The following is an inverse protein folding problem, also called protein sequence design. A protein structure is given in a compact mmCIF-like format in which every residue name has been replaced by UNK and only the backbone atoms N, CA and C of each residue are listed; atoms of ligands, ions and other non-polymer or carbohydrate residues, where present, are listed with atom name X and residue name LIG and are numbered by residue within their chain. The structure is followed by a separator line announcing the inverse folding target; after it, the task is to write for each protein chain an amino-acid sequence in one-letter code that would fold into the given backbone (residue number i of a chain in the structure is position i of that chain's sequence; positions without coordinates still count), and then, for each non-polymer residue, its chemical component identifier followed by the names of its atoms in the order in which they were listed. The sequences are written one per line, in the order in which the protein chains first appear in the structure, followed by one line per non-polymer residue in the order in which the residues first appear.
data_IF_881960221218
#
_entry.id   IF_881960221218
#
_cell.length_a   1.000
_cell.length_b   1.000
_cell.length_c   1.000
_cell.angle_alpha   90.00
_cell.angle_beta   90.00
_cell.angle_gamma   90.00
#
_symmetry.space_group_name_H-M   'P 1'
#
loop_
_entity.id
_entity.type
_entity.pdbx_description
1 polymer ?
#
# COMPACT_ATOMS: atom_id res chain seq x y z
N UNK A 1 -58.37 -5.33 23.87
CA UNK A 1 -58.76 -5.75 25.14
C UNK A 1 -59.59 -6.92 25.21
N UNK A 2 -59.34 -8.11 25.68
CA UNK A 2 -60.64 -9.24 26.47
C UNK A 2 -60.92 -10.10 25.59
N UNK A 3 -60.00 -11.28 25.92
CA UNK A 3 -60.67 -12.11 26.14
C UNK A 3 -62.24 -13.19 25.70
N UNK A 4 -62.72 -14.38 25.99
CA UNK A 4 -62.20 -15.29 26.52
C UNK A 4 -61.80 -16.56 25.09
N UNK A 5 -61.26 -18.08 25.06
CA UNK A 5 -60.39 -18.88 25.89
C UNK A 5 -61.64 -19.84 26.44
N UNK A 6 -60.75 -21.15 26.68
CA UNK A 6 -61.14 -22.38 27.19
C UNK A 6 -62.00 -23.35 26.01
N UNK A 7 -62.35 -24.15 25.72
CA UNK A 7 -61.54 -26.12 26.75
C UNK A 7 -60.98 -26.71 26.19
N UNK A 8 -59.96 -27.78 26.15
CA UNK A 8 -59.95 -29.21 26.33
C UNK A 8 -60.35 -30.57 24.92
N UNK A 9 -59.86 -31.49 24.59
CA UNK A 9 -59.23 -32.50 25.61
C UNK A 9 -58.36 -33.79 25.02
N UNK A 10 -57.27 -33.96 25.71
CA UNK A 10 -56.07 -35.20 25.54
C UNK A 10 -56.24 -36.68 24.20
N UNK A 11 -55.25 -36.81 24.19
CA UNK A 11 -54.92 -38.13 24.34
C UNK A 11 -53.54 -38.15 23.38
N UNK A 12 -52.15 -38.63 23.59
CA UNK A 12 -51.00 -39.35 24.46
C UNK A 12 -50.41 -40.85 24.52
N UNK A 13 -49.48 -40.31 23.90
CA UNK A 13 -48.55 -41.66 24.36
C UNK A 13 -47.14 -41.01 23.65
N UNK A 14 -45.79 -40.97 24.81
CA UNK A 14 -44.94 -41.53 25.21
C UNK A 14 -44.09 -42.83 24.12
N UNK A 15 -43.23 -43.31 24.19
CA UNK A 15 -42.18 -43.13 25.01
C UNK A 15 -40.90 -43.02 24.49
N UNK A 16 -39.48 -42.89 24.78
CA UNK A 16 -38.33 -42.97 24.99
C UNK A 16 -36.80 -44.38 23.53
N UNK A 17 -36.15 -43.99 23.39
CA UNK A 17 -34.65 -44.12 24.26
C UNK A 17 -33.49 -44.13 23.22
N UNK A 18 -32.56 -43.64 23.48
CA UNK A 18 -31.24 -43.16 23.17
C UNK A 18 -30.37 -44.61 22.52
N UNK A 19 -29.25 -44.24 21.84
CA UNK A 19 -28.20 -44.46 21.62
C UNK A 19 -27.07 -44.09 20.98
N UNK A 20 -25.80 -44.21 21.03
CA UNK A 20 -24.75 -43.92 20.62
C UNK A 20 -24.16 -44.43 19.56
N UNK A 21 -23.48 -43.75 18.29
CA UNK A 21 -22.46 -44.58 16.99
C UNK A 21 -22.16 -43.40 16.57
N UNK A 22 -20.38 -43.20 16.56
CA UNK A 22 -19.31 -43.05 15.61
C UNK A 22 -18.85 -44.07 14.88
N UNK A 23 -17.81 -44.07 13.98
CA UNK A 23 -17.46 -42.71 13.04
C UNK A 23 -17.62 -42.59 11.34
N UNK A 24 -17.11 -42.54 10.32
CA UNK A 24 -15.40 -42.97 10.41
C UNK A 24 -15.14 -41.15 9.79
N UNK A 25 -13.55 -41.08 9.94
CA UNK A 25 -12.52 -40.36 9.41
C UNK A 25 -12.05 -40.16 8.09
N UNK A 26 -11.68 -39.33 7.16
CA UNK A 26 -10.64 -39.38 6.33
C UNK A 26 -10.85 -39.05 4.94
N UNK A 27 -10.32 -38.76 3.80
CA UNK A 27 -9.25 -37.58 4.25
C UNK A 27 -9.17 -36.46 3.05
N UNK A 28 -8.81 -35.24 3.61
CA UNK A 28 -8.13 -34.31 2.70
C UNK A 28 -8.67 -34.26 1.37
N UNK A 29 -9.50 -32.98 1.34
CA UNK A 29 -8.90 -31.87 0.13
C UNK A 29 -8.19 -31.40 0.11
N UNK A 30 -6.83 -31.07 -1.23
CA UNK A 30 -6.28 -29.60 -0.99
C UNK A 30 -6.18 -28.79 -1.66
N UNK A 31 -6.76 -27.81 -0.73
CA UNK A 31 -7.22 -26.77 -0.71
C UNK A 31 -6.15 -25.51 -1.17
N UNK A 32 -6.14 -25.51 -2.61
CA UNK A 32 -5.01 -24.42 -3.39
C UNK A 32 -5.48 -23.07 -2.64
N UNK A 33 -4.59 -22.82 -1.83
CA UNK A 33 -4.09 -21.22 -0.69
C UNK A 33 -3.95 -20.54 -2.39
N UNK A 34 -4.07 -19.75 -2.69
CA UNK A 34 -3.74 -19.37 -3.67
C UNK A 34 -3.40 -18.01 -3.29
N UNK A 35 -1.86 -17.73 -2.93
CA UNK A 35 -1.47 -17.08 -2.38
C UNK A 35 -1.72 -15.20 -2.23
N UNK A 36 -2.08 -14.44 -1.32
CA UNK A 36 -2.78 -13.42 -1.91
C UNK A 36 -1.33 -12.37 -2.97
N UNK A 37 -1.98 -11.70 -4.09
CA UNK A 37 -1.29 -10.98 -5.32
C UNK A 37 -0.38 -9.81 -4.49
N UNK A 38 0.29 -9.78 -3.95
CA UNK A 38 0.90 -8.88 -3.32
C UNK A 38 1.99 -7.96 -4.56
N UNK A 39 1.09 -6.79 -4.63
CA UNK A 39 1.53 -5.62 -6.07
C UNK A 39 2.70 -5.19 -5.78
N UNK A 40 4.18 -6.05 -6.16
CA UNK A 40 5.49 -6.04 -5.90
C UNK A 40 5.78 -5.22 -7.10
N UNK A 41 6.29 -4.32 -7.33
CA UNK A 41 7.27 -4.18 -8.34
C UNK A 41 7.92 -5.11 -9.28
N UNK A 42 8.23 -4.62 -10.51
CA UNK A 42 8.88 -5.89 -11.42
C UNK A 42 10.22 -5.43 -10.89
N UNK A 43 11.40 -6.25 -10.40
CA UNK A 43 12.83 -5.87 -10.02
C UNK A 43 13.75 -5.81 -11.47
N UNK A 44 14.37 -4.77 -10.95
CA UNK A 44 15.14 -4.18 -12.25
C UNK A 44 16.73 -4.76 -12.45
N UNK A 45 17.21 -4.81 -13.34
CA UNK A 45 18.75 -6.07 -13.91
C UNK A 45 19.57 -5.53 -12.42
N UNK A 46 20.60 -6.14 -12.02
CA UNK A 46 21.06 -6.26 -10.72
C UNK A 46 20.38 -6.34 -9.43
N UNK A 47 19.19 -6.88 -9.65
CA UNK A 47 18.37 -6.98 -8.18
C UNK A 47 18.52 -8.44 -8.00
N UNK A 48 19.13 -8.90 -6.68
CA UNK A 48 19.50 -10.09 -5.78
C UNK A 48 18.15 -11.01 -5.40
N UNK A 49 18.16 -11.74 -6.31
CA UNK A 49 16.73 -12.77 -5.83
C UNK A 49 17.14 -13.92 -5.63
N UNK A 50 16.06 -14.39 -4.87
CA UNK A 50 15.93 -16.04 -4.38
C UNK A 50 15.06 -16.94 -5.23
N UNK A 51 15.06 -17.98 -6.06
CA UNK A 51 14.65 -19.07 -6.23
C UNK A 51 13.89 -19.45 -5.41
N UNK A 52 12.42 -19.46 -5.16
CA UNK A 52 11.51 -20.33 -4.59
C UNK A 52 11.05 -21.63 -5.07
N UNK A 53 11.64 -22.31 -5.87
CA UNK A 53 11.82 -23.85 -6.51
C UNK A 53 12.87 -23.89 -7.45
N UNK A 54 13.09 -25.25 -7.37
CA UNK A 54 14.11 -25.82 -8.12
C UNK A 54 14.16 -25.36 -9.50
N UNK A 55 15.77 -24.78 -9.95
CA UNK A 55 15.86 -24.48 -11.57
C UNK A 55 16.46 -25.64 -12.42
N UNK A 56 15.28 -25.75 -13.00
CA UNK A 56 15.79 -26.88 -14.04
C UNK A 56 17.00 -26.56 -15.47
N UNK A 57 17.67 -27.95 -15.69
CA UNK A 57 18.34 -27.48 -16.93
C UNK A 57 17.66 -27.95 -17.84
N UNK A 58 18.25 -27.70 -19.33
CA UNK A 58 17.08 -28.35 -20.41
C UNK A 58 17.04 -29.55 -20.39
N UNK A 59 17.16 -30.69 -19.66
CA UNK A 59 17.73 -32.03 -19.33
C UNK A 59 16.53 -32.92 -18.62
N UNK A 60 16.03 -32.32 -17.30
CA UNK A 60 15.30 -31.88 -16.67
C UNK A 60 16.09 -32.40 -15.13
N UNK A 61 17.12 -32.03 -14.98
CA UNK A 61 17.93 -32.37 -13.69
C UNK A 61 18.05 -30.87 -13.46
N UNK A 62 18.00 -30.76 -11.89
CA UNK A 62 18.17 -30.19 -11.01
C UNK A 62 19.56 -29.36 -11.42
N UNK A 63 19.64 -28.04 -12.04
CA UNK A 63 20.75 -27.21 -12.02
C UNK A 63 21.00 -25.84 -10.33
N UNK A 64 20.13 -25.60 -9.63
CA UNK A 64 19.66 -25.05 -8.75
C UNK A 64 18.87 -25.35 -8.01
N UNK A 65 19.02 -25.87 -6.35
CA UNK A 65 17.75 -26.35 -5.37
C UNK A 65 16.84 -25.19 -5.07
N UNK A 66 15.95 -24.89 -4.55
CA UNK A 66 15.38 -23.65 -4.02
C UNK A 66 15.90 -23.35 -3.05
N UNK A 67 15.91 -21.89 -3.19
CA UNK A 67 16.94 -21.21 -2.01
C UNK A 67 18.21 -20.60 -2.43
N UNK A 68 18.23 -20.78 -3.83
CA UNK A 68 19.43 -20.14 -4.83
C UNK A 68 19.41 -19.25 -4.82
N UNK A 69 20.46 -18.19 -4.58
CA UNK A 69 20.73 -17.16 -4.71
C UNK A 69 21.04 -16.68 -6.48
N UNK A 70 20.62 -16.10 -7.35
CA UNK A 70 21.01 -14.93 -8.55
C UNK A 70 20.78 -13.88 -8.20
N UNK A 71 21.00 -13.46 -9.83
CA UNK A 71 21.39 -11.99 -10.12
C UNK A 71 20.29 -11.48 -11.23
N UNK A 72 19.47 -10.17 -10.97
CA UNK A 72 18.59 -10.41 -12.36
C UNK A 72 19.34 -9.57 -13.62
N UNK A 73 19.62 -10.29 -14.46
CA UNK A 73 20.50 -9.56 -16.05
C UNK A 73 19.54 -9.29 -16.55
N UNK A 74 17.80 -9.52 -16.86
CA UNK A 74 17.12 -9.12 -17.56
C UNK A 74 16.00 -9.22 -17.10
N UNK A 75 14.89 -8.10 -16.80
CA UNK A 75 13.80 -7.71 -16.32
C UNK A 75 12.55 -8.25 -17.42
N UNK A 76 11.60 -8.71 -17.32
CA UNK A 76 10.73 -8.84 -18.39
C UNK A 76 9.84 -7.21 -18.66
N UNK A 77 9.15 -7.01 -19.26
CA UNK A 77 8.03 -5.67 -19.55
C UNK A 77 6.79 -5.79 -18.57
N UNK A 78 6.53 -6.88 -18.42
CA UNK A 78 5.32 -7.61 -17.83
C UNK A 78 5.50 -8.41 -16.48
N UNK A 79 4.25 -8.72 -15.97
CA UNK A 79 4.54 -10.03 -14.76
C UNK A 79 4.54 -11.55 -15.29
N UNK A 80 3.88 -11.80 -16.77
CA UNK A 80 3.55 -12.77 -17.40
C UNK A 80 4.82 -13.59 -18.18
N UNK A 81 5.97 -12.84 -18.08
CA UNK A 81 7.45 -13.27 -18.81
C UNK A 81 8.01 -13.21 -17.86
N UNK A 82 9.04 -14.39 -18.11
CA UNK A 82 10.51 -14.60 -17.03
C UNK A 82 11.22 -13.26 -17.05
N UNK A 83 11.80 -13.47 -15.81
CA UNK A 83 12.94 -12.45 -15.59
C UNK A 83 14.15 -13.64 -16.55
N UNK A 84 15.10 -13.28 -16.78
CA UNK A 84 16.03 -13.85 -17.16
C UNK A 84 17.30 -13.61 -15.47
N UNK A 85 17.70 -14.88 -14.94
CA UNK A 85 18.38 -15.05 -13.60
C UNK A 85 20.24 -15.37 -13.92
N UNK A 86 21.21 -14.84 -13.20
CA UNK A 86 22.28 -15.41 -13.24
C UNK A 86 22.88 -16.14 -11.86
N UNK A 87 23.63 -17.42 -11.81
CA UNK A 87 23.78 -17.52 -10.68
C UNK A 87 25.56 -17.71 -10.71
N UNK A 88 25.41 -17.91 -9.81
CA UNK A 88 27.15 -18.04 -8.77
C UNK A 88 27.89 -18.76 -9.99
N UNK A 89 27.80 -19.80 -10.50
CA UNK A 89 28.34 -20.83 -11.42
C UNK A 89 28.20 -19.63 -12.75
N UNK A 90 27.61 -19.02 -13.17
CA UNK A 90 27.49 -18.43 -14.59
C UNK A 90 26.44 -19.05 -15.28
N UNK A 91 25.48 -19.95 -14.51
CA UNK A 91 24.55 -20.48 -15.70
C UNK A 91 23.43 -19.88 -15.57
N UNK A 92 22.06 -19.43 -16.29
CA UNK A 92 21.30 -18.78 -16.72
C UNK A 92 20.10 -19.59 -16.75
N UNK A 93 18.88 -19.02 -16.14
CA UNK A 93 17.43 -19.69 -16.37
C UNK A 93 16.43 -18.36 -16.44
N UNK A 94 15.89 -18.55 -17.15
CA UNK A 94 14.51 -17.66 -17.10
C UNK A 94 13.30 -18.58 -15.69
N UNK A 95 13.37 -17.58 -15.38
CA UNK A 95 12.28 -17.78 -14.03
C UNK A 95 11.05 -16.57 -13.84
N UNK A 96 10.30 -17.43 -13.69
CA UNK A 96 8.79 -16.74 -13.55
C UNK A 96 8.40 -15.48 -12.55
N UNK A 97 7.78 -14.98 -12.45
CA UNK A 97 7.58 -13.71 -11.25
C UNK A 97 7.49 -14.60 -9.75
N UNK A 98 6.41 -15.59 -9.96
CA UNK A 98 5.64 -16.39 -8.65
C UNK A 98 6.87 -17.28 -8.01
N UNK A 99 8.18 -17.23 -8.78
CA UNK A 99 8.69 -18.15 -8.59
C UNK A 99 10.39 -17.56 -8.12
N UNK A 100 10.48 -16.00 -7.94
CA UNK A 100 11.08 -15.19 -7.31
C UNK A 100 11.06 -14.39 -6.07
N UNK A 101 11.99 -13.86 -5.27
CA UNK A 101 11.58 -12.93 -3.81
C UNK A 101 12.84 -12.30 -4.10
N UNK A 102 13.04 -11.20 -3.73
CA UNK A 102 14.31 -10.26 -3.37
C UNK A 102 14.84 -11.00 -2.32
N UNK A 103 16.21 -11.02 -2.60
CA UNK A 103 17.29 -11.93 -1.62
C UNK A 103 16.88 -10.93 0.25
N UNK A 104 17.02 -9.48 0.55
CA UNK A 104 16.51 -9.11 1.07
C UNK A 104 15.16 -9.61 2.13
N UNK A 105 14.12 -9.83 1.55
CA UNK A 105 12.61 -9.77 1.67
C UNK A 105 13.01 -11.52 1.70
N UNK A 106 13.28 -12.32 1.54
CA UNK A 106 13.34 -13.71 1.69
C UNK A 106 14.47 -13.83 3.15
N UNK A 107 15.25 -13.54 3.12
CA UNK A 107 15.97 -13.02 4.36
C UNK A 107 15.33 -12.72 5.82
N UNK A 108 14.44 -11.93 5.74
CA UNK A 108 13.73 -11.25 6.53
C UNK A 108 12.08 -11.69 6.72
N UNK A 109 11.77 -12.66 6.01
CA UNK A 109 10.72 -13.59 5.72
C UNK A 109 10.83 -14.94 6.73
N UNK A 110 11.65 -15.62 6.49
CA UNK A 110 12.88 -17.00 7.14
C UNK A 110 12.85 -16.55 8.68
N UNK A 111 12.71 -15.43 9.39
CA UNK A 111 13.48 -15.19 10.89
C UNK A 111 11.53 -15.19 11.61
N UNK A 112 10.87 -14.54 10.05
CA UNK A 112 9.01 -14.38 11.14
C UNK A 112 8.43 -15.95 11.29
N UNK A 113 8.64 -16.43 10.31
CA UNK A 113 6.79 -17.28 9.75
C UNK A 113 6.86 -18.26 10.88
N UNK A 114 7.06 -17.93 12.16
CA UNK A 114 6.48 -19.04 13.50
C UNK A 114 5.21 -18.43 14.04
N UNK A 115 5.17 -16.95 14.22
CA UNK A 115 4.17 -16.17 14.90
C UNK A 115 3.85 -15.00 14.32
N UNK A 116 4.41 -14.83 12.83
CA UNK A 116 3.59 -13.78 12.00
C UNK A 116 2.35 -13.82 11.92
N UNK A 117 1.14 -14.72 11.88
CA UNK A 117 -0.47 -14.20 11.58
C UNK A 117 -0.90 -14.20 12.79
N UNK A 118 -0.54 -14.37 13.84
CA UNK A 118 -0.43 -14.13 15.38
C UNK A 118 -0.14 -12.70 15.34
N UNK A 119 1.06 -12.47 15.24
CA UNK A 119 1.57 -10.95 15.49
C UNK A 119 0.89 -10.26 14.81
N UNK A 120 0.88 -10.32 13.59
CA UNK A 120 -0.41 -9.13 13.04
C UNK A 120 -1.68 -9.05 13.06
N UNK A 121 -2.55 -9.43 13.96
CA UNK A 121 -3.61 -9.30 14.85
C UNK A 121 -4.15 -8.21 15.57
N UNK A 122 -3.10 -8.15 16.38
CA UNK A 122 -2.75 -7.42 17.57
C UNK A 122 -2.47 -6.24 17.00
N UNK A 123 -1.79 -6.13 15.87
CA UNK A 123 -1.18 -4.72 15.59
C UNK A 123 -2.22 -3.76 15.02
N UNK A 124 -3.43 -4.27 14.88
CA UNK A 124 -4.26 -3.50 14.03
C UNK A 124 -5.14 -2.65 15.32
N UNK A 125 -5.36 -3.12 16.24
CA UNK A 125 -5.51 -2.31 17.28
C UNK A 125 -4.35 -0.93 17.89
N UNK A 126 -3.18 -1.60 17.67
CA UNK A 126 -1.84 -0.48 17.53
C UNK A 126 -2.43 0.44 16.52
N UNK A 127 -2.99 0.80 16.08
CA UNK A 127 -3.53 1.99 14.75
C UNK A 127 -3.62 3.70 15.61
N UNK A 128 -2.88 4.25 15.29
CA UNK A 128 -2.72 5.33 16.16
C UNK A 128 -3.15 6.58 15.14
N UNK A 129 -3.27 6.25 14.01
CA UNK A 129 -4.23 7.19 13.08
C UNK A 129 -4.87 6.27 12.09
N UNK A 130 -6.23 6.47 11.38
CA UNK A 130 -6.44 6.15 10.33
C UNK A 130 -7.45 7.31 9.53
N UNK A 131 -6.92 7.69 8.11
CA UNK A 131 -7.64 8.68 7.07
C UNK A 131 -8.18 7.57 6.07
N UNK A 132 -9.43 8.06 5.48
CA UNK A 132 -9.40 8.08 4.27
C UNK A 132 -8.76 8.55 2.94
N UNK A 133 -8.19 7.70 1.96
CA UNK A 133 -7.70 8.97 0.78
C UNK A 133 -8.67 8.94 -0.88
N UNK A 134 -8.14 8.47 -1.64
CA UNK A 134 -8.65 8.27 -2.65
C UNK A 134 -9.64 8.47 -3.24
N UNK A 135 -10.62 8.35 -4.04
CA UNK A 135 -11.62 9.66 -4.87
C UNK A 135 -12.46 10.32 -4.07
N UNK A 136 -12.89 9.50 -2.80
CA UNK A 136 -13.72 10.52 -1.75
C UNK A 136 -12.80 11.40 -1.03
N UNK A 137 -11.42 11.39 -0.66
CA UNK A 137 -10.94 12.48 -0.30
C UNK A 137 -10.49 13.74 -1.18
N UNK A 138 -10.39 13.59 -2.28
CA UNK A 138 -10.38 14.31 -3.43
C UNK A 138 -11.97 14.92 -4.20
N UNK A 139 -13.13 13.91 -3.46
CA UNK A 139 -14.40 14.86 -3.93
C UNK A 139 -14.99 14.39 -5.01
N UNK A 140 -14.12 13.22 -5.74
CA UNK A 140 -14.03 12.92 -6.87
C UNK A 140 -14.74 11.72 -6.46
N UNK A 141 -15.73 11.06 -5.69
CA UNK A 141 -16.39 9.86 -5.84
C UNK A 141 -17.05 9.72 -6.88
N UNK A 142 -17.74 8.12 -7.50
CA UNK A 142 -18.91 7.86 -7.54
C UNK A 142 -19.48 6.97 -7.06
N UNK A 143 -20.29 6.18 -8.13
CA UNK A 143 -21.53 5.47 -6.92
C UNK A 143 -20.31 3.95 -6.82
N UNK A 144 -19.71 3.70 -7.92
CA UNK A 144 -18.47 2.58 -7.48
C UNK A 144 -17.46 2.46 -6.88
N UNK A 145 -17.40 4.06 -6.16
CA UNK A 145 -16.10 4.32 -5.75
C UNK A 145 -15.69 3.22 -4.10
N UNK A 146 -14.55 3.07 -4.17
CA UNK A 146 -14.23 2.28 -3.14
C UNK A 146 -13.62 3.31 -1.48
N UNK A 147 -13.31 2.40 -0.40
CA UNK A 147 -12.99 3.48 0.53
C UNK A 147 -11.28 3.27 0.72
N UNK A 148 -10.76 3.79 0.07
CA UNK A 148 -8.94 3.40 0.43
C UNK A 148 -8.66 3.81 1.93
N UNK A 149 -8.67 3.34 3.42
CA UNK A 149 -8.16 3.68 4.08
C UNK A 149 -6.89 3.43 4.22
N UNK A 150 -6.24 4.32 5.23
CA UNK A 150 -4.84 4.36 5.01
C UNK A 150 -4.13 4.88 6.60
N UNK A 151 -3.31 4.81 7.26
CA UNK A 151 -2.94 5.24 8.53
C UNK A 151 -1.25 4.85 9.17
N UNK A 152 -1.82 4.97 9.96
CA UNK A 152 0.07 4.26 10.93
C UNK A 152 -0.46 4.08 12.03
N UNK A 153 0.69 2.79 12.33
CA UNK A 153 0.53 2.03 13.52
C UNK A 153 1.55 2.43 14.52
N UNK A 154 1.90 2.14 15.63
CA UNK A 154 2.70 2.18 16.72
C UNK A 154 3.03 0.79 17.35
N UNK A 155 4.15 -0.24 17.01
CA UNK A 155 4.12 -1.55 17.66
C UNK A 155 4.46 -1.20 19.12
N UNK A 156 4.59 -1.64 20.07
CA UNK A 156 4.99 -2.22 20.87
C UNK A 156 6.61 -1.91 21.29
N UNK A 157 7.33 -1.04 21.68
CA UNK A 157 8.87 -0.86 21.65
C UNK A 157 9.36 -2.49 21.61
N UNK A 158 9.06 -3.30 22.78
CA UNK A 158 9.71 -4.69 21.93
C UNK A 158 9.74 -5.42 20.78
N UNK A 159 8.33 -5.59 20.22
CA UNK A 159 8.78 -6.10 18.92
C UNK A 159 9.94 -5.39 18.19
N UNK A 160 10.16 -3.88 18.32
CA UNK A 160 11.68 -3.53 17.80
C UNK A 160 12.75 -4.02 18.27
N UNK A 161 12.79 -4.54 19.47
CA UNK A 161 14.28 -5.27 19.71
C UNK A 161 14.17 -6.75 19.24
N UNK A 162 12.99 -7.04 19.61
CA UNK A 162 12.63 -8.94 18.65
C UNK A 162 13.48 -8.54 17.88
N UNK A 163 13.85 -10.05 17.95
CA UNK A 163 14.39 -11.18 16.56
C UNK A 163 13.88 -11.02 15.29
N UNK A 164 12.49 -11.43 15.91
CA UNK A 164 10.67 -11.24 15.00
C UNK A 164 10.80 -10.01 14.43
N UNK A 165 11.30 -8.71 14.63
CA UNK A 165 11.21 -7.40 14.11
C UNK A 165 9.68 -6.91 13.91
N UNK A 166 9.22 -5.95 13.22
CA UNK A 166 8.05 -5.14 13.52
C UNK A 166 7.51 -5.52 11.88
N UNK A 167 6.66 -6.02 11.40
CA UNK A 167 6.28 -5.28 9.60
C UNK A 167 6.44 -4.64 8.93
N UNK A 168 6.47 -3.97 8.25
CA UNK A 168 6.83 -2.42 7.43
C UNK A 168 5.79 -1.92 7.36
N UNK A 169 4.47 -2.44 7.10
CA UNK A 169 3.00 -2.10 7.31
C UNK A 169 2.00 -3.61 7.04
N UNK A 170 0.71 -3.32 7.40
CA UNK A 170 -0.64 -4.04 7.57
C UNK A 170 -1.35 -4.00 6.15
N UNK A 171 -1.94 -4.85 5.94
CA UNK A 171 -2.76 -4.80 4.95
C UNK A 171 -4.19 -5.67 4.62
N UNK A 172 -5.21 -5.03 4.75
CA UNK A 172 -6.43 -5.61 4.40
C UNK A 172 -7.31 -5.77 3.28
N UNK A 173 -6.69 -6.32 2.36
CA UNK A 173 -7.73 -6.03 0.99
C UNK A 173 -9.08 -6.26 1.04
N UNK A 174 -10.02 -6.88 1.58
CA UNK A 174 -11.30 -6.58 2.24
C UNK A 174 -12.02 -5.99 2.59
N UNK A 175 -10.83 -4.97 3.47
CA UNK A 175 -11.56 -3.64 3.76
C UNK A 175 -10.79 -2.22 3.60
N UNK A 176 -9.77 -2.89 2.53
CA UNK A 176 -8.85 -1.70 1.48
C UNK A 176 -8.31 -0.81 2.80
N UNK A 177 -7.56 -1.45 3.88
CA UNK A 177 -6.59 -0.93 4.98
C UNK A 177 -5.65 -1.08 4.62
N UNK A 178 -4.76 -0.06 4.04
CA UNK A 178 -2.74 0.04 4.76
C UNK A 178 -2.48 0.73 5.85
N UNK A 179 -1.55 -0.24 6.79
CA UNK A 179 -1.21 1.15 7.77
C UNK A 179 0.26 0.68 7.84
N UNK A 180 0.71 2.10 7.81
CA UNK A 180 2.63 2.02 7.75
C UNK A 180 3.14 1.88 9.16
N UNK A 181 3.99 1.04 9.44
CA UNK A 181 4.84 1.60 10.92
C UNK A 181 5.26 3.11 11.09
N UNK A 182 5.32 3.40 12.04
CA UNK A 182 5.60 4.75 12.28
C UNK A 182 6.64 5.37 11.46
N UNK A 183 7.94 4.55 11.47
CA UNK A 183 9.47 4.50 11.33
C UNK A 183 8.98 5.02 9.65
N UNK A 184 8.95 4.04 9.37
CA UNK A 184 8.72 3.78 7.85
C UNK A 184 7.82 5.06 7.13
N UNK A 185 6.59 5.58 8.00
CA UNK A 185 5.47 6.47 7.63
C UNK A 185 6.77 7.96 7.36
N UNK A 186 7.27 7.90 8.50
CA UNK A 186 8.17 8.93 8.58
C UNK A 186 9.50 9.01 7.67
N UNK A 187 9.83 8.34 7.67
CA UNK A 187 10.81 8.36 6.49
C UNK A 187 10.42 8.34 4.72
N UNK A 188 8.92 8.18 4.55
CA UNK A 188 8.66 8.53 3.64
C UNK A 188 7.94 9.76 3.30
N UNK A 189 7.22 9.99 4.37
CA UNK A 189 7.27 11.79 4.56
C UNK A 189 7.80 12.32 3.85
N UNK A 190 9.57 12.51 5.00
CA UNK A 190 10.64 13.05 5.01
C UNK A 190 11.17 13.16 3.01
N UNK A 191 10.87 11.84 2.34
CA UNK A 191 11.31 11.79 1.10
C UNK A 191 9.93 12.73 0.19
N UNK A 192 9.47 13.22 0.58
CA UNK A 192 8.11 13.83 -0.03
C UNK A 192 7.28 12.74 -0.99
N UNK A 193 6.88 11.52 -0.33
CA UNK A 193 6.38 10.44 -1.24
C UNK A 193 4.51 11.19 -1.02
N UNK A 194 3.86 11.21 -2.23
CA UNK A 194 2.28 11.93 -2.25
C UNK A 194 1.76 11.21 -1.52
N UNK A 195 1.67 9.87 -1.46
CA UNK A 195 0.36 9.46 -1.10
C UNK A 195 0.74 9.33 0.59
N UNK A 196 1.71 9.50 0.79
CA UNK A 196 2.09 9.38 2.52
C UNK A 196 1.85 11.02 2.99
N UNK A 197 2.35 12.10 1.92
CA UNK A 197 1.57 13.46 2.41
C UNK A 197 0.11 13.61 2.11
N UNK A 198 -0.22 12.86 1.36
CA UNK A 198 -1.86 12.79 1.51
C UNK A 198 -2.33 12.47 2.33
N UNK A 199 -1.69 11.35 3.00
CA UNK A 199 -2.67 10.76 4.57
C UNK A 199 -2.01 11.87 5.69
N UNK A 200 -1.26 12.68 5.69
CA UNK A 200 -1.10 13.87 6.74
C UNK A 200 -2.12 15.10 6.54
N UNK A 201 -2.55 15.32 5.15
CA UNK A 201 -3.26 16.14 5.02
C UNK A 201 -4.92 15.68 4.62
N UNK A 202 -5.27 14.54 5.23
CA UNK A 202 -6.52 14.10 4.34
C UNK A 202 -7.99 14.94 5.61
N UNK A 203 -9.19 15.27 4.56
CA UNK A 203 -10.00 15.89 5.27
C UNK A 203 -11.05 14.86 5.72
N UNK A 204 -10.74 13.89 5.64
CA UNK A 204 -11.45 12.73 6.35
C UNK A 204 -10.95 11.83 7.16
N UNK A 205 -10.50 11.89 8.31
CA UNK A 205 -10.11 11.46 9.68
C UNK A 205 -11.33 10.16 10.47
N UNK A 206 -11.19 9.13 10.30
CA UNK A 206 -11.83 8.23 11.01
C UNK A 206 -11.71 8.08 12.37
N UNK A 207 -10.24 7.55 12.99
CA UNK A 207 -9.79 8.05 13.84
C UNK A 207 -8.27 8.02 14.34
N UNK A 208 -8.00 9.08 15.10
CA UNK A 208 -6.90 9.23 15.52
C UNK A 208 -6.28 9.63 17.13
N UNK A 209 -5.35 9.30 17.85
CA UNK A 209 -5.05 8.78 19.21
C UNK A 209 -4.54 10.40 19.35
N UNK A 210 -4.02 10.55 20.81
CA UNK A 210 -3.34 11.97 21.07
C UNK A 210 -2.04 11.79 20.49
N UNK A 211 -1.17 10.76 19.90
CA UNK A 211 0.34 10.84 19.88
C UNK A 211 0.08 11.12 17.98
N UNK A 212 -0.83 10.75 17.39
CA UNK A 212 -1.65 10.73 15.64
C UNK A 212 -2.00 12.29 15.92
N UNK A 213 -2.51 13.02 16.53
CA UNK A 213 -2.83 14.45 16.66
C UNK A 213 -1.10 14.98 16.91
N UNK A 214 -0.43 14.64 17.90
CA UNK A 214 0.97 15.42 18.04
C UNK A 214 1.34 15.48 16.70
N UNK A 215 1.23 14.04 15.80
CA UNK A 215 2.21 14.15 14.45
C UNK A 215 1.20 15.09 13.59
N UNK A 216 0.15 14.84 13.36
CA UNK A 216 -0.39 15.73 12.44
C UNK A 216 -0.70 17.56 12.79
N UNK A 217 -0.04 17.35 14.01
CA UNK A 217 -0.13 18.79 14.47
C UNK A 217 1.87 19.27 13.77
N UNK A 218 2.63 18.29 13.33
CA UNK A 218 3.73 18.76 12.99
C UNK A 218 4.08 18.32 11.55
N UNK A 219 2.88 18.18 11.32
CA UNK A 219 2.55 18.13 9.07
C UNK A 219 3.79 19.06 8.14
N UNK A 220 3.87 19.80 8.77
CA UNK A 220 4.68 21.49 8.21
C UNK A 220 6.22 20.90 8.02
N UNK A 221 6.41 19.81 9.10
CA UNK A 221 8.07 19.65 9.07
C UNK A 221 8.42 18.58 7.92
N UNK A 222 7.77 17.59 7.89
CA UNK A 222 8.10 17.16 6.49
C UNK A 222 7.86 17.73 5.03
N UNK A 223 7.54 18.80 5.04
CA UNK A 223 7.65 20.30 3.74
C UNK A 223 8.26 20.54 3.27
N UNK A 224 9.27 20.13 2.47
CA UNK A 224 10.38 21.18 1.79
C UNK A 224 10.44 20.74 0.39
N UNK A 225 11.44 21.66 -0.28
CA UNK A 225 12.13 22.03 -1.73
C UNK A 225 12.14 20.42 -2.91
N UNK A 226 12.62 19.51 -1.95
CA UNK A 226 12.02 17.72 -1.85
C UNK A 226 10.64 17.19 -2.82
N UNK A 227 10.14 17.78 -2.17
CA UNK A 227 8.64 17.77 -2.93
C UNK A 227 8.96 17.55 -4.84
N UNK A 228 9.77 18.68 -5.06
CA UNK A 228 9.79 19.23 -6.70
C UNK A 228 10.72 17.96 -7.14
N UNK A 229 11.31 17.09 -6.33
CA UNK A 229 12.07 16.34 -7.33
C UNK A 229 11.12 15.11 -6.81
N UNK A 230 10.45 14.79 -5.74
CA UNK A 230 9.98 13.73 -6.09
C UNK A 230 8.54 13.31 -6.86
N UNK A 231 7.62 14.30 -6.78
CA UNK A 231 6.57 14.77 -7.17
C UNK A 231 6.89 14.42 -8.47
N UNK A 232 7.75 15.48 -9.54
CA UNK A 232 8.61 15.53 -10.81
C UNK A 232 8.85 13.85 -11.53
N UNK A 233 9.73 13.43 -10.53
CA UNK A 233 9.49 11.59 -10.79
C UNK A 233 8.73 10.93 -10.55
N UNK A 234 7.50 11.46 -10.22
CA UNK A 234 6.10 10.44 -9.98
C UNK A 234 5.62 10.46 -11.74
N UNK A 235 5.05 12.28 -11.85
CA UNK A 235 5.20 12.34 -12.87
C UNK A 235 5.46 11.87 -14.32
N UNK A 236 6.76 12.16 -14.35
CA UNK A 236 7.57 11.39 -15.55
C UNK A 236 7.01 10.17 -15.90
N UNK A 237 7.18 9.05 -14.48
CA UNK A 237 6.91 7.44 -14.53
C UNK A 237 5.80 7.48 -15.33
N UNK A 238 4.74 8.09 -14.17
CA UNK A 238 3.23 8.04 -14.71
C UNK A 238 3.00 8.57 -16.63
N UNK A 239 3.81 9.22 -17.08
CA UNK A 239 3.91 9.71 -18.71
C UNK A 239 4.11 8.88 -19.18
N UNK A 240 5.25 8.32 -18.82
CA UNK A 240 6.06 7.23 -20.03
C UNK A 240 5.24 5.99 -19.53
N UNK A 241 4.60 5.50 -18.53
CA UNK A 241 3.63 4.55 -18.50
C UNK A 241 2.28 4.69 -19.45
N UNK A 242 1.54 5.99 -19.33
CA UNK A 242 0.54 6.11 -19.98
C UNK A 242 0.91 5.98 -21.42
N UNK A 243 2.42 6.65 -21.99
CA UNK A 243 2.42 7.03 -23.73
C UNK A 243 3.14 5.18 -23.94
N UNK A 244 3.74 4.57 -22.83
CA UNK A 244 3.35 3.46 -23.37
C UNK A 244 2.27 2.41 -23.33
N UNK A 245 1.30 2.36 -22.63
CA UNK A 245 0.00 1.86 -22.08
C UNK A 245 -0.87 2.45 -23.77
N UNK A 246 -0.88 3.46 -23.95
CA UNK A 246 -1.30 4.26 -25.54
C UNK A 246 -0.83 3.42 -27.10
N UNK A 247 0.45 3.17 -26.70
CA UNK A 247 1.50 2.34 -28.10
C UNK A 247 1.15 1.25 -27.91
N UNK A 248 1.09 0.52 -26.87
CA UNK A 248 0.67 -0.63 -26.85
C UNK A 248 -0.84 -1.47 -26.90
N UNK A 249 -1.31 -0.79 -26.57
CA UNK A 249 -3.10 -0.87 -26.04
C UNK A 249 -4.09 -0.16 -27.06
N UNK A 250 -3.32 0.94 -27.71
CA UNK A 250 -4.13 1.82 -28.61
C UNK A 250 -5.15 2.61 -27.99
N UNK A 251 -5.33 2.43 -26.69
CA UNK A 251 -6.21 3.31 -25.43
C UNK A 251 -6.06 4.12 -24.44
N UNK A 252 -6.44 5.38 -24.40
CA UNK A 252 -6.30 6.30 -22.68
C UNK A 252 -6.95 5.91 -21.84
N UNK A 253 -5.73 5.80 -20.94
CA UNK A 253 -6.50 4.85 -19.28
C UNK A 253 -7.12 6.56 -18.37
N UNK A 254 -8.08 6.93 -18.90
CA UNK A 254 -8.09 8.54 -18.25
C UNK A 254 -8.08 8.44 -16.89
N UNK A 255 -8.38 7.85 -16.32
CA UNK A 255 -7.74 7.81 -14.52
C UNK A 255 -6.80 7.66 -14.02
N UNK A 256 -5.51 7.43 -15.02
CA UNK A 256 -4.14 7.95 -14.76
C UNK A 256 -3.82 9.41 -15.23
N UNK A 257 -4.58 9.47 -16.53
CA UNK A 257 -4.30 10.72 -16.73
C UNK A 257 -4.92 12.15 -15.43
N UNK A 258 -6.16 11.48 -15.07
CA UNK A 258 -6.66 12.69 -14.07
C UNK A 258 -5.68 12.47 -12.42
N UNK A 259 -5.47 11.30 -12.38
CA UNK A 259 -4.03 10.97 -11.17
C UNK A 259 -2.93 11.96 -11.56
N UNK A 260 -2.16 12.08 -13.21
CA UNK A 260 -1.11 12.85 -12.70
C UNK A 260 -1.42 14.55 -12.94
N UNK A 261 -2.54 14.99 -13.43
CA UNK A 261 -2.78 16.00 -13.34
C UNK A 261 -3.42 16.51 -11.92
N UNK A 262 -4.24 15.86 -11.46
CA UNK A 262 -4.37 15.98 -9.82
C UNK A 262 -2.73 16.18 -8.45
N UNK A 263 -1.82 15.29 -9.46
CA UNK A 263 -0.41 15.38 -8.57
C UNK A 263 0.34 16.55 -8.89
N UNK A 264 0.45 16.77 -10.38
CA UNK A 264 1.00 18.64 -10.23
C UNK A 264 0.48 19.49 -9.77
N UNK A 265 -1.37 19.38 -9.79
CA UNK A 265 -2.14 20.53 -8.71
C UNK A 265 -1.54 20.39 -7.52
N UNK A 266 -1.30 19.24 -7.06
CA UNK A 266 -1.24 19.15 -5.31
C UNK A 266 0.08 19.70 -5.36
N UNK A 267 0.98 19.16 -6.13
CA UNK A 267 2.91 19.63 -5.82
C UNK A 267 2.90 20.98 -5.95
N UNK A 268 1.76 21.72 -7.32
CA UNK A 268 2.29 23.07 -7.06
C UNK A 268 1.43 23.81 -5.94
N UNK A 269 0.87 23.78 -5.36
CA UNK A 269 -0.10 24.21 -4.20
C UNK A 269 1.08 23.59 -3.11
N UNK A 270 1.42 22.82 -2.69
CA UNK A 270 2.37 22.66 -2.00
C UNK A 270 3.71 23.77 -1.76
N UNK A 271 4.11 23.65 -3.08
CA UNK A 271 5.49 24.35 -3.17
C UNK A 271 4.85 26.15 -3.09
N UNK A 272 4.04 26.46 -3.58
CA UNK A 272 3.03 27.85 -3.32
C UNK A 272 2.63 28.11 -1.77
N UNK A 273 1.99 27.37 -0.93
CA UNK A 273 1.62 27.66 0.01
C UNK A 273 1.95 26.80 1.18
N UNK A 274 3.23 26.08 1.01
CA UNK A 274 3.54 25.22 2.13
C UNK A 274 2.54 24.33 2.96
N UNK A 275 1.31 23.74 2.25
CA UNK A 275 0.16 23.37 2.73
C UNK A 275 -0.02 22.15 1.60
N UNK A 276 -0.48 20.91 2.14
CA UNK A 276 -0.90 20.08 0.92
C UNK A 276 -2.39 20.48 0.94
N UNK A 277 -2.58 20.08 0.07
CA UNK A 277 -4.45 20.40 -0.40
C UNK A 277 -4.34 18.73 -1.05
N UNK A 278 -5.67 18.00 -0.36
CA UNK A 278 -5.95 16.71 -0.87
C UNK A 278 -7.52 16.90 -1.70
N UNK A 279 -8.37 17.54 -1.31
CA UNK A 279 -9.59 18.25 -1.98
C UNK A 279 -9.37 18.72 -3.12
N UNK A 280 -10.04 18.40 -4.50
CA UNK A 280 -9.72 18.70 -5.61
C UNK A 280 -10.30 19.80 -5.76
N UNK A 281 -10.93 20.56 -5.25
CA UNK A 281 -11.37 21.99 -5.12
C UNK A 281 -12.27 22.84 -6.51
N UNK A 282 -11.69 23.55 -6.91
CA UNK A 282 -11.81 24.84 -8.49
C UNK A 282 -11.88 23.52 -9.53
N UNK A 283 -10.84 22.48 -9.56
CA UNK A 283 -10.28 21.88 -10.51
C UNK A 283 -11.47 20.43 -9.98
N UNK A 284 -12.17 20.15 -9.57
CA UNK A 284 -13.03 19.09 -9.62
C UNK A 284 -13.63 18.74 -10.88
N UNK A 285 -14.19 19.76 -11.24
CA UNK A 285 -15.58 19.09 -12.70
C UNK A 285 -14.68 18.82 -13.50
N UNK A 286 -12.92 19.44 -13.94
CA UNK A 286 -12.26 19.47 -14.99
C UNK A 286 -11.79 18.14 -14.75
N UNK A 287 -11.76 17.88 -13.45
CA UNK A 287 -10.89 16.38 -13.40
C UNK A 287 -11.74 15.48 -13.43
N UNK A 288 -13.39 15.66 -12.74
CA UNK A 288 -14.07 14.53 -13.55
C UNK A 288 -14.54 14.16 -15.10
N UNK A 289 -14.35 15.24 -15.70
CA UNK A 289 -14.57 15.56 -17.22
C UNK A 289 -13.54 14.44 -17.73
N UNK A 290 -12.02 15.11 -16.96
CA UNK A 290 -10.60 14.00 -17.74
C UNK A 290 -11.28 12.50 -17.24
N UNK A 291 -11.34 11.94 -16.15
CA UNK A 291 -12.11 10.93 -15.46
C UNK A 291 -12.89 9.93 -16.39
N UNK A 292 -14.17 11.03 -16.83
CA UNK A 292 -14.84 9.87 -17.81
C UNK A 292 -14.44 9.83 -19.34
N UNK A 293 -13.15 10.83 -19.44
CA UNK A 293 -13.11 10.47 -20.94
C UNK A 293 -13.52 11.52 -21.78
N UNK A 294 -14.46 12.59 -21.58
CA UNK A 294 -15.19 13.44 -22.30
C UNK A 294 -14.12 14.80 -22.52
N UNK A 295 -12.77 14.63 -21.96
CA UNK A 295 -11.99 15.88 -22.51
C UNK A 295 -11.36 15.40 -23.65
N UNK A 296 -10.93 16.11 -24.94
CA UNK A 296 -9.73 15.42 -25.71
C UNK A 296 -8.26 15.46 -25.41
N UNK A 297 -7.76 14.26 -25.59
CA UNK A 297 -6.64 14.11 -25.17
C UNK A 297 -5.72 15.16 -25.01
N UNK A 298 -5.32 15.86 -26.29
CA UNK A 298 -4.86 17.08 -26.26
C UNK A 298 -4.89 18.27 -25.78
N UNK A 299 -6.38 18.47 -25.33
CA UNK A 299 -6.61 19.62 -24.80
C UNK A 299 -5.84 18.76 -22.80
N UNK A 300 -6.13 17.63 -22.45
CA UNK A 300 -5.32 17.52 -21.36
C UNK A 300 -4.15 17.42 -21.09
N UNK A 301 -3.27 16.81 -21.91
CA UNK A 301 -1.80 17.18 -22.31
C UNK A 301 -1.23 18.87 -22.43
N UNK A 302 -2.57 19.76 -22.86
CA UNK A 302 -1.65 20.96 -22.95
C UNK A 302 -2.20 21.23 -21.50
N UNK A 303 -3.55 21.24 -20.82
CA UNK A 303 -3.37 21.69 -19.65
C UNK A 303 -2.25 21.12 -18.57
N UNK A 304 -1.70 19.58 -18.74
CA UNK A 304 -0.44 19.18 -18.47
C UNK A 304 0.38 20.13 -18.52
N UNK A 305 1.22 20.21 -19.59
CA UNK A 305 2.01 21.00 -19.86
C UNK A 305 1.85 22.61 -19.17
N UNK A 306 1.06 22.93 -19.13
CA UNK A 306 0.65 24.22 -18.43
C UNK A 306 1.19 24.24 -17.12
N UNK A 307 0.76 23.03 -16.39
CA UNK A 307 0.51 22.51 -14.98
C UNK A 307 2.30 22.38 -14.59
N UNK A 308 3.05 21.90 -15.61
CA UNK A 308 4.22 21.57 -15.33
C UNK A 308 5.46 22.82 -15.56
N UNK A 309 4.76 23.76 -16.38
CA UNK A 309 5.58 25.06 -15.81
C UNK A 309 4.83 25.95 -14.92
N UNK A 310 3.81 25.44 -14.42
CA UNK A 310 2.96 26.25 -13.30
C UNK A 310 4.09 25.82 -12.06
N UNK A 311 4.16 24.37 -12.03
CA UNK A 311 4.77 23.76 -10.72
C UNK A 311 6.21 24.02 -10.78
N UNK A 312 7.25 24.28 -12.08
CA UNK A 312 8.51 24.55 -11.97
C UNK A 312 8.58 26.35 -11.61
N UNK A 313 7.97 27.22 -11.80
CA UNK A 313 7.95 28.41 -11.57
C UNK A 313 7.47 28.17 -9.85
N UNK A 314 6.53 27.92 -8.93
CA UNK A 314 6.17 27.70 -7.93
C UNK A 314 7.73 27.08 -7.47
N UNK A 315 8.59 26.25 -7.91
CA UNK A 315 9.74 25.49 -7.33
C UNK A 315 10.74 26.68 -7.07
N UNK A 316 11.24 27.40 -8.10
CA UNK A 316 11.60 28.90 -8.12
C UNK A 316 11.45 29.96 -7.16
N UNK A 317 10.10 29.57 -6.82
CA UNK A 317 9.78 31.05 -5.86
C UNK A 317 9.35 30.79 -4.60
N UNK A 318 9.28 29.28 -4.09
CA UNK A 318 8.45 28.72 -2.57
C UNK A 318 9.60 28.84 -1.87
N UNK A 319 8.53 29.22 -0.36
CA UNK A 319 9.11 29.43 0.87
C UNK A 319 9.75 28.38 1.68
N UNK A 320 9.66 27.42 0.92
CA UNK A 320 9.56 25.79 1.70
C UNK A 320 11.15 26.03 1.83
N UNK A 321 11.91 25.28 2.58
CA UNK A 321 13.08 25.19 3.51
C UNK A 321 13.63 23.75 2.28
N UNK A 322 15.06 24.29 1.62
CA UNK A 322 15.60 23.07 0.95
C UNK A 322 15.44 21.72 1.84
N UNK A 323 15.11 21.05 2.90
CA UNK A 323 15.02 19.89 3.74
C UNK A 323 14.16 20.22 4.59
N UNK A 324 13.32 18.76 4.73
CA UNK A 324 12.34 18.94 5.66
C UNK A 324 13.09 18.59 6.88
N UNK A 325 12.48 19.63 8.19
CA UNK A 325 12.98 19.10 9.87
C UNK A 325 13.40 17.74 10.74
N UNK A 326 14.54 17.46 9.70
CA UNK A 326 14.69 15.81 10.12
C UNK A 326 14.92 15.79 12.07
N UNK A 327 15.26 16.73 12.88
CA UNK A 327 15.44 16.89 14.36
C UNK A 327 13.90 17.16 14.62
N UNK A 328 12.95 17.78 14.57
CA UNK A 328 11.92 17.95 15.04
C UNK A 328 10.99 16.26 14.65
N UNK A 329 11.13 15.72 13.47
CA UNK A 329 10.45 14.78 13.35
C UNK A 329 11.39 13.11 14.22
N UNK A 330 12.65 13.21 14.05
CA UNK A 330 13.53 12.15 15.22
C UNK A 330 12.94 12.21 16.54
N UNK A 331 13.08 13.51 17.00
CA UNK A 331 12.86 13.83 18.20
C UNK A 331 11.11 13.24 18.56
N UNK A 332 10.39 13.30 17.60
CA UNK A 332 9.16 12.83 18.25
C UNK A 332 8.88 11.37 17.50
N UNK A 333 9.56 10.49 16.82
CA UNK A 333 9.85 9.05 16.71
C UNK A 333 10.21 8.43 18.05
N UNK A 334 11.36 9.28 18.76
CA UNK A 334 12.13 8.91 20.09
C UNK A 334 11.34 8.96 21.26
N UNK A 335 10.16 10.02 20.99
CA UNK A 335 9.20 10.37 22.34
C UNK A 335 8.35 9.27 22.12
N UNK A 336 7.49 8.88 20.62
CA UNK A 336 6.41 8.03 20.33
C UNK A 336 7.27 6.62 21.03
N UNK A 337 8.41 6.14 20.94
CA UNK A 337 9.47 4.76 21.08
C UNK A 337 9.27 4.57 22.75
N UNK A 338 9.70 5.73 23.63
CA UNK A 338 9.38 5.94 24.63
C UNK A 338 8.07 5.56 25.31
N UNK A 339 7.19 6.59 25.00
CA UNK A 339 5.68 6.07 25.07
C UNK A 339 5.17 4.71 24.90
N UNK A 340 5.58 3.83 23.60
CA UNK A 340 5.47 2.52 23.20
C UNK A 340 6.08 1.75 24.10
N UNK A 341 6.96 1.62 25.31
CA UNK A 341 7.43 0.68 26.07
C UNK A 341 6.34 0.77 27.68
N UNK A 342 5.36 2.16 27.85
CA UNK A 342 4.12 1.82 28.16
C UNK A 342 2.76 0.67 27.65
N UNK A 343 2.66 -0.20 28.27
CA UNK A 343 1.75 -1.93 27.71
C UNK A 343 0.66 -0.79 27.30
N UNK A 344 0.19 0.02 27.88
CA UNK A 344 -1.34 0.76 27.90
C UNK A 344 -0.96 2.26 26.86
N UNK A 345 -0.30 1.62 25.38
CA UNK A 345 -0.89 2.27 24.32
C UNK A 345 -2.45 2.04 23.46
N UNK A 346 -3.18 2.46 22.97
CA UNK A 346 -4.13 2.51 22.45
C UNK A 346 -3.82 1.39 20.79
#
# INVERSE_FOLDING_TARGET
MDHPNLHRTFNRLTLSTTYNRTPPFSPHSSNSMSLPKNHSLIHSPGTQVVSQKDVMTSNDRIAHPAGAVGVVVRSPVDRTHAYRVKFSDGFEAAIHHDQLVQLSEFKNQTIRDANAPLMSSGLYDRVIYRCVIGSRAYGLQDEDSDTDRRGIYLPPAELHWSLYGVPEQLENDQTQEVYWELQKFIVLALKANPNVLECLYSPIVESVTPLGKDLLAMRDAFLSKLVFQTFSGYVASQFKKMQTDIRNQGRVKWKHVMHLIRLLLSGSHVLQSGEMRVDAGQHRDRLLTIKRGEMPFDEADEWRKKLQQDFEVAFRTTPLPDRPDYERVNAFLVDARRKAIQENLP
#
